data_IF_525595142592
#
_entry.id   IF_525595142592
#
_cell.length_a   1.000
_cell.length_b   1.000
_cell.length_c   1.000
_cell.angle_alpha   90.00
_cell.angle_beta   90.00
_cell.angle_gamma   90.00
#
_symmetry.space_group_name_H-M   'P 1'
#
loop_
_entity.id
_entity.type
_entity.pdbx_description
1 polymer ?
#
# COMPACT_ATOMS: atom_id res chain seq x y z
N UNK A 1 -17.59 0.14 79.27
CA UNK A 1 -17.30 -0.68 78.11
C UNK A 1 -18.68 -0.61 77.43
N UNK A 2 -18.68 0.16 76.56
CA UNK A 2 -18.20 0.68 75.47
C UNK A 2 -17.72 -0.37 74.88
N UNK A 3 -17.67 -0.92 73.36
CA UNK A 3 -18.13 -0.22 72.19
C UNK A 3 -19.08 -1.08 71.33
N UNK A 4 -20.27 -0.43 70.83
CA UNK A 4 -20.68 -0.29 69.18
C UNK A 4 -20.16 -0.53 68.54
N UNK A 5 -20.10 -1.15 67.72
CA UNK A 5 -19.54 -0.96 65.80
C UNK A 5 -20.78 -1.18 64.99
N UNK A 6 -21.46 -0.33 64.24
CA UNK A 6 -22.37 -0.32 63.19
C UNK A 6 -22.39 -0.76 61.72
N UNK A 7 -23.43 -1.21 61.61
CA UNK A 7 -22.90 -1.44 59.79
C UNK A 7 -23.32 -0.62 59.57
N UNK A 8 -22.45 0.31 58.19
CA UNK A 8 -22.51 0.99 56.98
C UNK A 8 -22.80 0.69 55.78
N UNK A 9 -23.89 0.94 55.09
CA UNK A 9 -23.97 0.31 53.61
C UNK A 9 -23.64 1.26 52.70
N UNK A 10 -22.40 0.71 51.79
CA UNK A 10 -22.22 1.51 50.59
C UNK A 10 -22.00 0.38 49.70
N UNK A 11 -22.78 0.17 48.87
CA UNK A 11 -22.39 -0.81 47.29
C UNK A 11 -21.40 0.32 46.69
N UNK A 12 -20.13 0.73 46.58
CA UNK A 12 -19.28 0.68 45.65
C UNK A 12 -19.11 -0.38 44.58
N UNK A 13 -19.54 -0.50 43.54
CA UNK A 13 -19.24 -1.67 42.66
C UNK A 13 -17.59 -1.23 42.35
N UNK A 14 -16.84 -1.30 42.79
CA UNK A 14 -15.44 -1.91 41.82
C UNK A 14 -15.33 -1.90 40.86
N UNK A 15 -15.62 -1.10 39.71
CA UNK A 15 -15.13 -1.49 38.24
C UNK A 15 -14.07 -2.21 37.99
N UNK A 16 -14.11 -3.56 37.45
CA UNK A 16 -12.91 -4.00 36.69
C UNK A 16 -12.07 -3.24 35.87
N UNK A 17 -10.48 -2.88 36.28
CA UNK A 17 -9.66 -2.46 35.60
C UNK A 17 -9.91 -3.81 34.64
N UNK A 18 -9.59 -2.62 32.81
CA UNK A 18 -9.95 -3.68 32.05
C UNK A 18 -8.63 -4.59 31.74
N UNK A 19 -7.35 -4.22 32.92
CA UNK A 19 -5.84 -4.81 32.71
C UNK A 19 -6.02 -6.49 33.21
N UNK A 20 -6.98 -7.17 33.79
CA UNK A 20 -7.57 -8.40 33.90
C UNK A 20 -7.67 -9.28 33.42
N UNK A 21 -7.21 -9.23 31.77
CA UNK A 21 -7.03 -10.52 30.60
C UNK A 21 -6.37 -11.67 31.28
N UNK A 22 -6.80 -12.89 31.23
CA UNK A 22 -6.19 -14.04 31.54
C UNK A 22 -4.55 -14.06 31.14
N UNK A 23 -3.66 -14.13 32.20
CA UNK A 23 -2.39 -14.09 32.32
C UNK A 23 -2.52 -15.53 31.52
N UNK A 24 -1.69 -15.77 30.38
CA UNK A 24 -0.94 -16.93 29.60
C UNK A 24 -1.22 -17.34 28.36
N UNK A 25 -0.93 -16.35 27.84
CA UNK A 25 -0.72 -16.74 25.90
C UNK A 25 0.60 -16.03 26.05
N UNK A 26 1.44 -16.07 26.51
CA UNK A 26 3.31 -15.37 25.71
C UNK A 26 3.07 -16.21 24.38
N UNK A 27 2.65 -15.35 23.39
CA UNK A 27 3.02 -15.86 22.24
C UNK A 27 4.19 -14.66 21.66
N UNK A 28 5.53 -16.04 21.35
CA UNK A 28 6.73 -15.50 21.07
C UNK A 28 6.53 -13.49 19.99
N UNK A 29 6.95 -13.26 20.67
CA UNK A 29 7.05 -11.49 20.01
C UNK A 29 8.46 -11.19 19.64
N UNK A 30 8.98 -11.19 18.23
CA UNK A 30 10.56 -10.54 19.09
C UNK A 30 10.69 -9.39 19.08
N UNK A 31 11.66 -9.22 19.60
CA UNK A 31 12.45 -7.75 19.86
C UNK A 31 12.48 -7.19 18.99
N UNK A 32 11.35 -5.84 18.27
CA UNK A 32 11.44 -5.10 17.29
C UNK A 32 11.90 -3.81 17.56
N UNK A 33 12.10 -3.17 16.49
CA UNK A 33 12.15 -1.40 16.88
C UNK A 33 11.19 -0.28 17.00
N UNK A 34 9.96 -1.29 17.07
CA UNK A 34 8.77 -0.30 18.03
C UNK A 34 8.12 -1.01 18.57
N UNK A 35 6.44 -0.29 19.17
CA UNK A 35 5.89 -0.65 20.07
C UNK A 35 5.45 -2.16 19.73
N UNK A 36 5.18 -3.38 20.16
CA UNK A 36 4.50 -4.41 20.10
C UNK A 36 3.10 -3.90 19.70
N UNK A 37 2.58 -5.10 19.02
CA UNK A 37 1.11 -4.86 18.01
C UNK A 37 0.29 -5.43 18.93
N UNK A 38 -0.99 -4.99 18.76
CA UNK A 38 -2.32 -5.16 19.11
C UNK A 38 -2.63 -6.69 19.04
N UNK A 39 -3.30 -7.32 19.75
CA UNK A 39 -3.82 -8.70 19.42
C UNK A 39 -5.31 -8.29 18.80
N UNK A 40 -5.59 -8.83 18.10
CA UNK A 40 -6.79 -8.94 17.20
C UNK A 40 -6.98 -9.52 17.06
N UNK A 41 -8.20 -10.41 16.89
CA UNK A 41 -8.96 -11.65 16.41
C UNK A 41 -9.18 -11.04 14.88
N UNK A 42 -8.79 -12.51 14.10
CA UNK A 42 -8.54 -12.09 12.79
C UNK A 42 -9.91 -12.47 11.80
N UNK A 43 -10.79 -12.13 11.74
CA UNK A 43 -12.24 -12.02 10.73
C UNK A 43 -12.23 -13.77 10.16
N UNK A 44 -12.86 -14.23 10.34
CA UNK A 44 -13.01 -15.84 9.88
C UNK A 44 -13.21 -15.79 8.37
N UNK A 45 -12.00 -16.42 7.66
CA UNK A 45 -11.93 -16.43 6.05
C UNK A 45 -13.20 -16.73 5.62
N UNK A 46 -13.61 -15.77 4.57
CA UNK A 46 -14.70 -15.87 3.74
C UNK A 46 -14.80 -17.13 2.84
N UNK A 47 -15.27 -18.68 2.89
CA UNK A 47 -14.78 -19.44 1.98
C UNK A 47 -14.80 -19.13 0.99
N UNK A 48 -13.66 -19.61 0.19
CA UNK A 48 -13.47 -19.35 -1.19
C UNK A 48 -14.39 -20.02 -2.08
N UNK A 49 -15.48 -19.06 -2.46
CA UNK A 49 -16.49 -19.30 -3.37
C UNK A 49 -16.62 -18.22 -4.45
N UNK A 50 -16.87 -19.38 -5.67
CA UNK A 50 -16.85 -18.12 -6.88
C UNK A 50 -17.77 -17.00 -6.53
N UNK A 51 -19.16 -16.73 -5.87
CA UNK A 51 -19.12 -15.62 -5.63
C UNK A 51 -19.07 -14.34 -4.96
N UNK A 52 -17.80 -14.97 -4.03
CA UNK A 52 -16.79 -14.32 -3.05
C UNK A 52 -15.46 -13.80 -3.92
N UNK A 53 -15.02 -14.73 -4.97
CA UNK A 53 -14.01 -14.53 -5.55
C UNK A 53 -14.35 -13.02 -6.69
N UNK A 54 -15.56 -13.24 -7.22
CA UNK A 54 -16.46 -11.73 -7.56
C UNK A 54 -15.86 -10.37 -7.03
N UNK A 55 -16.49 -10.84 -5.75
CA UNK A 55 -15.88 -9.55 -4.49
C UNK A 55 -14.71 -8.89 -4.65
N UNK A 56 -13.39 -10.03 -4.91
CA UNK A 56 -12.21 -9.47 -4.81
C UNK A 56 -11.44 -9.13 -6.18
N UNK A 57 -12.33 -9.69 -7.19
CA UNK A 57 -11.85 -8.89 -8.37
C UNK A 57 -11.56 -7.15 -8.51
N UNK A 58 -12.74 -6.81 -7.98
CA UNK A 58 -12.60 -5.22 -8.02
C UNK A 58 -11.27 -4.80 -7.08
N UNK A 59 -11.08 -5.08 -6.22
CA UNK A 59 -10.26 -4.88 -5.96
C UNK A 59 -8.71 -5.29 -6.73
N UNK A 60 -8.38 -6.54 -6.92
CA UNK A 60 -7.69 -6.74 -7.78
C UNK A 60 -6.99 -6.50 -9.20
N UNK A 61 -8.18 -5.82 -10.16
CA UNK A 61 -8.11 -5.56 -11.23
C UNK A 61 -7.57 -4.00 -10.74
N UNK A 62 -8.27 -3.45 -10.12
CA UNK A 62 -7.36 -1.71 -9.52
C UNK A 62 -5.72 -2.19 -9.36
N UNK A 63 -5.67 -3.27 -8.75
CA UNK A 63 -4.34 -2.94 -8.39
C UNK A 63 -3.59 -3.66 -9.95
N UNK A 64 -4.01 -4.36 -10.18
CA UNK A 64 -3.20 -4.55 -11.32
C UNK A 64 -3.37 -3.58 -12.58
N UNK A 65 -4.47 -2.69 -12.74
CA UNK A 65 -4.07 -1.44 -13.63
C UNK A 65 -2.93 -0.08 -12.93
N UNK A 66 -2.80 -0.03 -11.95
CA UNK A 66 -1.97 0.83 -11.42
C UNK A 66 0.00 0.10 -11.43
N UNK A 67 0.00 -1.04 -11.45
CA UNK A 67 0.90 -1.74 -11.82
C UNK A 67 1.73 -1.46 -13.34
N UNK A 68 0.40 -2.18 -14.40
CA UNK A 68 0.50 -2.11 -15.89
C UNK A 68 0.87 -0.35 -16.09
N UNK A 69 0.65 0.57 -15.46
CA UNK A 69 0.34 1.89 -15.68
C UNK A 69 1.99 2.45 -15.75
N UNK A 70 2.45 1.24 -15.37
CA UNK A 70 3.99 1.61 -14.59
C UNK A 70 4.94 2.51 -15.96
N UNK A 71 4.54 2.37 -17.33
CA UNK A 71 5.63 2.37 -18.40
C UNK A 71 6.44 1.29 -18.33
N UNK A 72 6.17 0.19 -18.07
CA UNK A 72 7.03 -1.02 -18.40
C UNK A 72 6.61 -1.72 -19.68
N UNK A 73 5.52 -1.42 -20.09
CA UNK A 73 5.56 -1.91 -21.52
C UNK A 73 6.26 -1.00 -22.59
N UNK A 74 6.43 0.09 -22.23
CA UNK A 74 7.26 0.95 -23.45
C UNK A 74 8.93 0.44 -22.91
N UNK A 75 9.43 0.07 -22.22
CA UNK A 75 10.56 0.14 -21.41
C UNK A 75 10.55 -1.95 -21.96
N UNK A 76 9.81 -2.42 -21.56
CA UNK A 76 9.72 -4.03 -22.22
C UNK A 76 9.47 -4.44 -23.95
N UNK A 77 8.86 -3.18 -24.43
CA UNK A 77 9.34 -3.29 -26.19
C UNK A 77 10.45 -2.77 -26.67
N UNK A 78 11.13 -1.81 -26.08
CA UNK A 78 12.15 -1.41 -26.22
C UNK A 78 13.27 -2.46 -26.34
N UNK A 79 13.47 -3.19 -24.76
CA UNK A 79 14.54 -3.99 -24.84
C UNK A 79 14.40 -5.29 -25.79
N UNK A 80 13.00 -5.55 -26.04
CA UNK A 80 12.73 -6.32 -26.76
C UNK A 80 13.52 -6.40 -28.07
N UNK A 81 13.12 -5.17 -28.49
CA UNK A 81 13.60 -4.40 -30.22
C UNK A 81 14.60 -4.44 -30.04
N UNK A 82 15.36 -3.93 -29.10
CA UNK A 82 17.28 -3.93 -29.31
C UNK A 82 17.79 -5.39 -28.75
N UNK A 83 17.70 -5.55 -27.92
CA UNK A 83 18.06 -7.16 -28.02
C UNK A 83 17.38 -8.80 -28.31
N UNK A 84 16.15 -8.24 -28.88
CA UNK A 84 15.59 -9.68 -29.33
C UNK A 84 14.91 -10.11 -27.94
N UNK A 85 14.51 -11.34 -28.21
CA UNK A 85 14.11 -12.36 -26.87
C UNK A 85 15.08 -12.90 -26.37
N UNK A 86 16.28 -12.63 -26.21
CA UNK A 86 16.85 -13.28 -25.13
C UNK A 86 17.19 -12.54 -23.87
N UNK A 87 16.46 -11.75 -23.70
CA UNK A 87 16.50 -11.15 -22.35
C UNK A 87 15.00 -11.51 -22.13
N UNK A 88 14.32 -12.27 -22.30
CA UNK A 88 12.85 -12.31 -21.92
C UNK A 88 13.12 -13.19 -20.41
N UNK A 89 13.81 -13.70 -20.16
CA UNK A 89 13.70 -14.85 -19.18
C UNK A 89 14.27 -13.71 -17.52
N UNK A 90 14.52 -12.84 -18.11
CA UNK A 90 14.82 -11.96 -16.82
C UNK A 90 13.47 -11.24 -16.30
N UNK A 91 12.45 -11.00 -17.42
CA UNK A 91 10.88 -10.34 -17.68
C UNK A 91 10.57 -11.70 -16.42
N UNK A 92 10.73 -13.15 -17.23
CA UNK A 92 9.91 -14.27 -16.18
C UNK A 92 10.26 -14.25 -14.53
N UNK A 93 11.77 -14.21 -14.43
CA UNK A 93 12.60 -14.01 -13.46
C UNK A 93 11.95 -13.52 -12.43
N UNK A 94 11.55 -12.25 -12.88
CA UNK A 94 10.81 -10.80 -12.37
C UNK A 94 9.70 -11.06 -11.99
N UNK A 95 8.92 -11.90 -12.82
CA UNK A 95 7.62 -11.74 -12.50
C UNK A 95 7.08 -12.42 -11.05
N UNK A 96 8.25 -13.93 -11.56
CA UNK A 96 8.21 -14.76 -10.22
C UNK A 96 8.80 -14.19 -8.98
N UNK A 97 9.70 -13.13 -8.90
CA UNK A 97 9.98 -12.31 -7.95
C UNK A 97 8.91 -11.76 -7.56
N UNK A 98 8.39 -10.55 -8.48
CA UNK A 98 6.97 -9.74 -7.77
C UNK A 98 6.00 -10.91 -7.24
N UNK A 99 5.55 -11.83 -8.12
CA UNK A 99 4.32 -12.98 -7.15
C UNK A 99 4.31 -13.52 -5.79
N UNK A 100 5.39 -13.76 -5.61
CA UNK A 100 6.28 -13.93 -4.18
C UNK A 100 6.43 -12.86 -3.36
N UNK A 101 7.33 -11.80 -3.91
CA UNK A 101 6.93 -10.27 -2.58
C UNK A 101 5.35 -9.74 -2.97
N UNK A 102 4.62 -9.84 -3.55
CA UNK A 102 3.42 -9.36 -3.24
C UNK A 102 2.54 -10.24 -2.54
N UNK A 103 2.42 -11.73 -2.59
CA UNK A 103 2.00 -12.48 -1.97
C UNK A 103 2.54 -12.36 -0.31
N UNK A 104 3.90 -12.21 -0.08
CA UNK A 104 4.80 -12.29 1.28
C UNK A 104 3.88 -10.48 2.11
N UNK A 105 4.05 -9.66 1.29
CA UNK A 105 3.66 -8.54 1.57
C UNK A 105 1.81 -8.18 2.27
N UNK A 106 1.28 -8.97 1.43
CA UNK A 106 -0.24 -9.25 1.45
C UNK A 106 -0.78 -10.24 2.92
N UNK A 107 0.52 -11.32 2.94
CA UNK A 107 0.38 -12.10 4.04
C UNK A 107 0.92 -11.91 5.19
N UNK A 108 1.76 -10.32 5.38
CA UNK A 108 2.15 -9.87 6.30
C UNK A 108 1.47 -8.34 6.61
N UNK A 109 0.73 -7.87 6.06
CA UNK A 109 -0.42 -6.60 6.36
C UNK A 109 -1.70 -7.42 6.83
N UNK A 110 -2.06 -9.17 6.63
CA UNK A 110 -3.25 -9.48 6.88
C UNK A 110 -2.88 -9.98 8.46
N UNK A 111 -1.75 -10.67 8.69
CA UNK A 111 -1.31 -11.27 9.70
C UNK A 111 -1.07 -9.96 10.95
N UNK A 112 -0.21 -8.86 10.68
CA UNK A 112 -0.02 -7.88 11.74
C UNK A 112 -0.88 -6.31 11.57
N UNK A 113 -1.23 -6.32 10.63
CA UNK A 113 -2.85 -5.07 10.66
C UNK A 113 -1.71 -3.85 10.21
N UNK A 114 -0.58 -4.06 9.90
CA UNK A 114 0.18 -2.59 9.60
C UNK A 114 0.74 -3.02 7.90
N UNK A 115 0.80 -2.02 7.28
CA UNK A 115 1.70 -1.93 6.05
C UNK A 115 3.35 -2.57 5.82
N UNK A 116 3.68 -3.57 5.17
CA UNK A 116 4.91 -3.60 4.72
C UNK A 116 5.83 -2.77 5.04
N UNK A 117 5.88 -1.41 4.82
CA UNK A 117 6.54 -0.35 5.06
C UNK A 117 6.72 0.11 6.30
N UNK A 118 6.11 -0.21 7.56
CA UNK A 118 6.20 -0.36 8.56
C UNK A 118 6.82 -1.56 9.70
N UNK A 119 6.44 -2.64 9.06
CA UNK A 119 7.16 -3.76 8.83
C UNK A 119 8.75 -3.65 8.67
N UNK A 120 9.35 -2.79 7.69
CA UNK A 120 10.64 -2.68 7.54
C UNK A 120 11.09 -1.42 8.26
N UNK A 121 10.26 -0.77 9.10
CA UNK A 121 10.77 0.30 10.38
C UNK A 121 10.93 -0.70 11.52
N UNK A 122 10.30 -1.68 11.93
CA UNK A 122 10.16 -2.94 12.82
C UNK A 122 11.45 -3.53 12.58
N UNK A 123 12.17 -3.84 11.90
CA UNK A 123 12.90 -4.39 11.23
C UNK A 123 14.50 -3.79 11.44
N UNK A 124 15.49 -4.59 12.44
CA UNK A 124 16.54 -3.73 12.53
C UNK A 124 17.82 -3.70 10.91
N UNK A 125 18.28 -2.20 11.07
CA UNK A 125 18.86 -1.17 11.96
C UNK A 125 18.51 -0.14 12.25
N UNK A 126 16.69 -0.48 12.14
CA UNK A 126 15.92 0.63 12.81
C UNK A 126 15.07 1.61 11.82
N UNK A 127 14.00 2.78 12.39
CA UNK A 127 13.25 3.04 11.44
C UNK A 127 14.15 4.22 10.96
N UNK A 128 14.65 5.08 11.36
CA UNK A 128 15.62 6.02 10.60
C UNK A 128 16.21 5.78 9.52
N UNK A 129 17.19 4.84 9.58
CA UNK A 129 17.76 4.03 8.59
C UNK A 129 16.63 3.65 7.38
N UNK A 130 15.67 2.62 7.19
CA UNK A 130 14.75 2.52 6.53
C UNK A 130 14.00 3.60 5.95
N UNK A 131 13.66 4.77 6.71
CA UNK A 131 13.16 5.84 6.06
C UNK A 131 14.02 6.86 5.22
N UNK A 132 15.32 6.59 5.73
CA UNK A 132 16.84 7.43 5.11
C UNK A 132 16.73 6.65 3.05
N UNK A 133 16.64 5.13 3.84
CA UNK A 133 16.75 4.31 2.09
C UNK A 133 15.79 4.60 1.36
N UNK A 134 14.40 4.61 1.88
CA UNK A 134 13.07 4.71 1.22
C UNK A 134 13.04 6.22 0.35
N UNK A 135 13.16 6.99 1.36
CA UNK A 135 13.40 8.32 0.38
C UNK A 135 14.09 8.29 -0.23
N UNK A 136 15.87 7.68 -0.39
CA UNK A 136 16.58 7.68 -1.19
C UNK A 136 16.54 7.12 -2.61
N UNK A 137 15.56 6.06 -2.39
CA UNK A 137 15.06 5.15 -3.71
C UNK A 137 13.84 5.72 -4.17
N UNK A 138 13.13 6.70 -3.40
CA UNK A 138 11.84 7.62 -3.86
C UNK A 138 12.16 8.62 -4.40
N UNK A 139 13.62 9.20 -4.19
CA UNK A 139 14.14 10.46 -4.74
C UNK A 139 13.52 10.43 -6.51
N UNK A 140 13.78 9.21 -7.18
CA UNK A 140 13.30 9.47 -8.60
C UNK A 140 11.46 9.13 -8.63
N UNK A 141 10.78 9.04 -7.84
CA UNK A 141 9.36 8.76 -7.88
C UNK A 141 8.91 10.43 -7.99
N UNK A 142 10.04 12.00 -7.58
CA UNK A 142 9.45 12.92 -7.52
C UNK A 142 9.03 13.09 -9.11
N UNK A 143 10.35 12.67 -10.06
CA UNK A 143 9.83 12.90 -11.26
C UNK A 143 8.78 11.98 -11.65
N UNK A 144 7.44 12.81 -12.30
CA UNK A 144 6.31 12.10 -12.42
C UNK A 144 6.48 11.33 -13.93
N UNK A 145 6.80 10.56 -13.83
CA UNK A 145 6.68 9.27 -14.79
C UNK A 145 5.66 8.81 -15.64
N UNK A 146 4.84 8.62 -14.44
CA UNK A 146 3.51 7.83 -15.09
C UNK A 146 2.87 8.91 -15.52
N UNK A 147 2.60 10.35 -14.95
CA UNK A 147 2.11 11.83 -15.80
C UNK A 147 2.54 12.18 -17.10
N UNK A 148 4.26 11.73 -17.07
CA UNK A 148 4.84 12.09 -18.51
C UNK A 148 4.51 11.03 -19.44
N UNK A 149 4.04 9.71 -19.16
CA UNK A 149 3.87 8.40 -20.14
C UNK A 149 2.75 8.82 -20.46
N UNK A 150 1.84 9.00 -19.65
CA UNK A 150 0.43 9.06 -19.86
C UNK A 150 -0.13 10.80 -20.79
N UNK A 151 1.04 11.34 -20.23
CA UNK A 151 1.06 12.75 -21.72
C UNK A 151 1.44 12.45 -23.18
N UNK A 152 2.85 11.62 -22.81
CA UNK A 152 3.33 11.22 -24.09
C UNK A 152 2.15 10.39 -25.23
N UNK A 153 1.25 9.32 -24.23
CA UNK A 153 0.20 9.09 -25.10
C UNK A 153 -0.62 9.59 -25.74
N UNK A 154 -1.03 10.88 -24.98
CA UNK A 154 -2.57 11.50 -25.31
C UNK A 154 -2.10 12.99 -26.34
N UNK A 155 -0.43 13.23 -26.18
CA UNK A 155 0.54 14.13 -27.33
C UNK A 155 0.12 12.56 -28.36
N UNK A 156 0.89 11.83 -28.40
CA UNK A 156 0.87 11.00 -29.86
C UNK A 156 -0.62 10.88 -30.58
N UNK A 157 -1.80 10.70 -29.53
CA UNK A 157 -2.80 10.70 -30.29
C UNK A 157 -3.35 12.58 -30.92
N UNK A 158 -3.13 13.23 -30.49
CA UNK A 158 -3.40 14.86 -30.87
C UNK A 158 -2.43 14.99 -31.87
N UNK A 159 -1.36 13.81 -31.93
CA UNK A 159 -0.49 14.79 -33.17
C UNK A 159 -0.34 13.81 -34.31
N UNK A 160 -1.30 12.30 -34.11
CA UNK A 160 -1.01 11.64 -34.89
C UNK A 160 0.26 10.54 -35.62
N UNK A 161 1.36 11.08 -34.36
CA UNK A 161 2.50 10.51 -34.47
C UNK A 161 3.20 10.44 -33.15
N UNK A 162 4.18 10.22 -33.44
CA UNK A 162 4.97 9.76 -31.82
C UNK A 162 6.04 11.80 -31.69
N UNK A 163 5.46 11.38 -30.71
CA UNK A 163 6.22 13.16 -30.32
C UNK A 163 7.57 13.00 -30.15
N UNK A 164 8.25 14.16 -31.12
CA UNK A 164 9.68 14.21 -31.25
C UNK A 164 10.13 15.51 -30.35
N UNK A 165 11.25 15.72 -30.29
CA UNK A 165 12.23 17.15 -29.54
C UNK A 165 11.13 17.84 -29.79
N UNK A 166 10.39 18.61 -30.81
CA UNK A 166 9.94 19.48 -30.90
C UNK A 166 8.79 19.84 -30.20
N UNK A 167 8.08 18.62 -29.99
CA UNK A 167 6.69 18.75 -29.48
C UNK A 167 7.28 18.22 -27.86
N UNK A 168 8.17 18.78 -27.34
CA UNK A 168 8.26 18.82 -25.53
C UNK A 168 8.00 19.25 -25.02
N UNK A 169 7.31 20.15 -25.58
CA UNK A 169 6.98 21.47 -24.36
C UNK A 169 5.62 20.92 -24.51
N UNK A 170 4.52 20.74 -25.10
CA UNK A 170 3.03 20.17 -25.30
C UNK A 170 3.38 18.90 -24.67
N UNK A 171 4.49 18.28 -24.48
CA UNK A 171 4.38 16.79 -23.18
C UNK A 171 4.46 17.13 -21.77
N UNK A 172 5.33 18.29 -21.70
CA UNK A 172 5.54 18.25 -20.41
C UNK A 172 4.15 19.23 -19.86
N UNK A 173 3.74 20.57 -21.04
CA UNK A 173 2.39 21.20 -20.52
C UNK A 173 1.57 20.13 -19.89
N UNK A 174 1.30 19.05 -21.11
CA UNK A 174 0.23 18.05 -20.51
C UNK A 174 0.33 17.17 -19.32
N UNK A 175 1.67 17.10 -19.20
CA UNK A 175 2.29 16.14 -17.98
C UNK A 175 2.32 16.81 -16.88
N UNK A 176 2.11 18.31 -16.36
CA UNK A 176 1.86 18.83 -15.36
C UNK A 176 0.72 19.37 -15.34
N UNK A 177 -0.23 19.20 -16.56
CA UNK A 177 -1.80 19.41 -16.17
C UNK A 177 -2.63 18.20 -15.43
N UNK A 178 -1.79 17.19 -16.22
CA UNK A 178 -2.52 16.05 -15.48
C UNK A 178 -1.90 15.36 -14.27
N UNK A 179 -0.56 15.84 -13.93
CA UNK A 179 -0.07 15.84 -12.61
C UNK A 179 -0.82 16.74 -11.71
N UNK A 180 -1.54 17.69 -11.93
CA UNK A 180 -1.74 18.80 -10.89
C UNK A 180 -3.61 18.27 -11.17
N UNK A 181 -3.87 17.60 -12.33
CA UNK A 181 -5.69 17.52 -12.33
C UNK A 181 -5.58 15.82 -11.40
N UNK A 182 -4.68 15.31 -11.24
CA UNK A 182 -4.81 14.00 -10.54
C UNK A 182 -4.45 14.29 -8.57
N UNK A 183 -3.78 15.13 -8.84
CA UNK A 183 -3.13 15.60 -7.33
C UNK A 183 -3.91 16.37 -6.71
N UNK A 184 -5.05 17.61 -7.20
CA UNK A 184 -5.62 18.41 -6.42
C UNK A 184 -7.11 18.04 -6.22
N UNK A 185 -7.75 16.79 -6.72
CA UNK A 185 -8.40 16.10 -6.26
C UNK A 185 -8.53 15.32 -4.75
N UNK A 186 -7.36 14.95 -4.84
CA UNK A 186 -6.50 14.20 -3.43
C UNK A 186 -6.61 15.22 -2.22
N UNK A 187 -5.91 16.30 -3.09
CA UNK A 187 -5.47 17.50 -1.43
C UNK A 187 -6.71 17.75 -1.11
N UNK A 188 -7.52 18.29 -2.04
CA UNK A 188 -8.91 18.70 -1.49
C UNK A 188 -9.78 17.62 -0.51
N UNK A 189 -9.38 16.68 -0.34
CA UNK A 189 -9.73 15.36 0.06
C UNK A 189 -10.63 15.25 1.71
N UNK A 190 -11.79 15.95 1.14
CA UNK A 190 -12.99 15.88 2.08
C UNK A 190 -14.22 15.03 1.03
N UNK A 191 -14.12 15.16 0.14
CA UNK A 191 -14.99 14.20 -1.04
C UNK A 191 -14.40 13.14 -1.29
N UNK A 192 -13.36 12.23 -1.34
CA UNK A 192 -13.27 10.72 -1.65
C UNK A 192 -13.96 9.80 -1.14
N UNK A 193 -14.32 9.67 0.28
CA UNK A 193 -14.87 9.18 0.96
C UNK A 193 -16.59 9.43 0.14
N UNK A 194 -16.79 10.56 -0.10
CA UNK A 194 -18.52 10.23 -0.76
C UNK A 194 -18.61 10.12 -1.83
N UNK A 195 -17.50 9.97 -2.60
CA UNK A 195 -17.78 9.55 -3.98
C UNK A 195 -17.95 7.65 -4.30
N UNK A 196 -16.85 7.13 -3.35
CA UNK A 196 -16.82 5.62 -2.89
C UNK A 196 -18.61 5.24 -2.11
N UNK A 197 -19.04 6.29 -1.81
CA UNK A 197 -20.98 5.58 -1.44
C UNK A 197 -21.37 5.49 -2.21
N UNK A 198 -21.06 5.52 -3.56
CA UNK A 198 -21.91 5.69 -5.22
C UNK A 198 -21.45 4.92 -5.88
N UNK A 199 -20.31 4.03 -5.70
CA UNK A 199 -19.99 2.45 -6.91
C UNK A 199 -20.37 1.64 -5.88
#
# INVERSE_FOLDING_TARGET
>A
MSDNKPADPDGSATTPDPSDGPAGDERFRPATCLPDWGDAELPEPKRLGLKNLAGFIGPGIVMCGVQLAGGEWLLGAEITAKYGGGLMWIAGVAIIGQVFYNIECGRYAMYCGEPVFTGFMRARPGPTFWISVLILLSVGAFIPALSTTAATIIAALYLDRPPGPEDRALVNTLGYLLLGGVTLPILVGGKIYNTMQWV
#
